data_IF_983596517453
#
_entry.id   IF_983596517453
#
_cell.length_a   1.000
_cell.length_b   1.000
_cell.length_c   1.000
_cell.angle_alpha   90.00
_cell.angle_beta   90.00
_cell.angle_gamma   90.00
#
_symmetry.space_group_name_H-M   'P 1'
#
loop_
_entity.id
_entity.type
_entity.pdbx_description
1 polymer ?
#
# COMPACT_ATOMS: atom_id res chain seq x y z
N UNK A 1 19.72 16.91 21.78
CA UNK A 1 19.91 16.99 20.28
C UNK A 1 18.40 17.91 19.47
N UNK A 2 18.33 18.68 19.38
CA UNK A 2 17.33 19.58 18.14
C UNK A 2 17.36 19.03 17.26
N UNK A 3 16.10 18.57 16.90
CA UNK A 3 15.94 17.93 15.15
C UNK A 3 15.75 19.27 14.40
N UNK A 4 16.46 19.68 13.55
CA UNK A 4 16.66 20.48 12.40
C UNK A 4 16.37 20.20 11.14
N UNK A 5 14.97 21.02 10.63
CA UNK A 5 14.44 20.23 9.00
C UNK A 5 15.11 21.17 8.07
N UNK A 6 16.06 22.00 8.25
CA UNK A 6 16.29 23.02 6.83
C UNK A 6 17.26 22.07 6.38
N UNK A 7 17.84 20.60 7.42
CA UNK A 7 18.66 20.38 6.32
C UNK A 7 18.51 18.86 5.88
N UNK A 8 17.00 18.80 5.40
CA UNK A 8 16.18 18.11 4.69
C UNK A 8 16.60 17.79 3.49
N UNK A 9 16.96 16.22 2.94
CA UNK A 9 17.49 16.01 1.86
C UNK A 9 16.55 14.85 1.46
N UNK A 10 15.69 14.82 -0.03
CA UNK A 10 15.33 13.63 -0.45
C UNK A 10 15.44 13.14 -1.93
N UNK A 11 17.22 13.46 -2.27
CA UNK A 11 17.47 12.99 -3.79
C UNK A 11 17.39 12.33 -4.21
N UNK A 12 17.10 11.18 -3.16
CA UNK A 12 16.96 9.70 -2.87
C UNK A 12 15.81 9.01 -3.70
N UNK A 13 15.03 9.85 -3.03
CA UNK A 13 13.10 10.12 -3.16
C UNK A 13 12.76 9.38 -4.61
N UNK A 14 12.59 8.23 -5.30
CA UNK A 14 12.09 7.92 -6.56
C UNK A 14 10.72 7.60 -6.73
N UNK A 15 9.62 8.48 -6.49
CA UNK A 15 8.21 7.69 -6.35
C UNK A 15 7.73 7.38 -7.49
N UNK A 16 7.94 7.36 -8.83
CA UNK A 16 7.90 6.98 -10.37
C UNK A 16 7.31 8.17 -10.71
N UNK A 17 6.68 8.02 -12.24
CA UNK A 17 6.14 9.26 -12.78
C UNK A 17 4.83 9.78 -12.55
N UNK A 18 4.78 11.42 -12.97
CA UNK A 18 3.55 12.01 -11.82
C UNK A 18 2.61 11.09 -12.51
N UNK A 19 2.63 10.92 -13.93
CA UNK A 19 1.12 10.09 -14.42
C UNK A 19 0.89 8.73 -13.47
N UNK A 20 1.74 7.99 -13.27
CA UNK A 20 1.88 6.78 -12.57
C UNK A 20 1.19 6.88 -11.05
N UNK A 21 1.57 7.80 -10.69
CA UNK A 21 1.13 8.24 -9.13
C UNK A 21 -0.06 8.41 -9.27
N UNK A 22 -0.86 9.79 -10.66
CA UNK A 22 -1.94 10.22 -10.55
C UNK A 22 -2.88 8.99 -10.35
N UNK A 23 -2.61 7.91 -11.92
CA UNK A 23 -3.46 7.06 -12.08
C UNK A 23 -3.57 5.70 -10.92
N UNK A 24 -2.72 5.61 -10.22
CA UNK A 24 -3.15 4.89 -8.93
C UNK A 24 -3.54 5.80 -7.67
N UNK A 25 -3.52 6.95 -7.72
CA UNK A 25 -4.30 7.79 -7.27
C UNK A 25 -6.14 7.48 -7.00
N UNK A 26 -6.52 7.60 -8.95
CA UNK A 26 -7.76 7.81 -8.74
C UNK A 26 -8.32 6.45 -8.72
N UNK A 27 -7.58 4.64 -9.14
CA UNK A 27 -7.83 3.79 -8.71
C UNK A 27 -7.48 3.47 -7.19
N UNK A 28 -6.90 4.16 -6.54
CA UNK A 28 -6.94 4.18 -5.20
C UNK A 28 -8.36 4.53 -4.43
N UNK A 29 -8.96 5.63 -4.72
CA UNK A 29 -9.72 6.17 -4.23
C UNK A 29 -11.19 5.87 -4.74
N UNK A 30 -10.87 5.05 -5.91
CA UNK A 30 -11.91 4.11 -6.42
C UNK A 30 -12.52 3.09 -5.82
N UNK A 31 -11.86 2.57 -5.77
CA UNK A 31 -11.66 0.85 -5.09
C UNK A 31 -10.87 0.28 -3.53
N UNK A 32 -10.03 1.23 -3.31
CA UNK A 32 -9.27 1.31 -1.89
C UNK A 32 -10.20 2.05 -0.76
N UNK A 33 -10.49 3.41 -0.78
CA UNK A 33 -11.00 3.71 0.38
C UNK A 33 -12.58 3.66 0.76
N UNK A 34 -13.19 3.46 -0.07
CA UNK A 34 -14.63 3.61 0.00
C UNK A 34 -14.55 2.29 0.99
N UNK A 35 -15.86 2.23 2.09
CA UNK A 35 -15.49 0.80 2.22
C UNK A 35 -16.86 0.06 2.36
N UNK A 36 -17.88 0.30 1.57
CA UNK A 36 -18.93 -0.60 0.87
C UNK A 36 -18.67 -1.20 0.02
N UNK A 37 -17.22 -1.56 -0.60
CA UNK A 37 -16.90 -2.89 -1.60
C UNK A 37 -15.99 -3.56 -1.29
N UNK A 38 -16.82 -5.11 -0.77
CA UNK A 38 -15.99 -6.26 -0.52
C UNK A 38 -15.58 -7.47 -1.63
N UNK A 39 -15.18 -6.57 -2.40
CA UNK A 39 -14.42 -7.24 -3.60
C UNK A 39 -12.33 -7.44 -3.14
N UNK A 40 -12.35 -8.54 -2.09
CA UNK A 40 -11.21 -8.42 -1.51
C UNK A 40 -10.18 -9.05 -2.60
N UNK A 41 -10.74 -10.06 -3.48
CA UNK A 41 -9.79 -10.33 -4.85
C UNK A 41 -9.39 -9.48 -5.84
N UNK A 42 -10.94 -8.42 -6.17
CA UNK A 42 -10.07 -7.58 -7.06
C UNK A 42 -9.16 -6.25 -6.78
N UNK A 43 -9.31 -6.05 -5.28
CA UNK A 43 -8.23 -5.15 -4.74
C UNK A 43 -6.51 -5.94 -5.06
N UNK A 44 -6.46 -7.11 -4.46
CA UNK A 44 -5.51 -7.95 -5.33
C UNK A 44 -4.84 -7.89 -6.56
N UNK A 45 -5.56 -8.00 -7.31
CA UNK A 45 -5.76 -8.18 -9.00
C UNK A 45 -5.14 -6.52 -9.02
N UNK A 46 -5.88 -5.23 -8.71
CA UNK A 46 -5.15 -4.04 -9.27
C UNK A 46 -3.78 -3.42 -8.38
N UNK A 47 -3.98 -4.18 -7.06
CA UNK A 47 -2.65 -4.01 -6.40
C UNK A 47 -1.14 -4.83 -7.65
N UNK A 48 -1.57 -6.16 -7.98
CA UNK A 48 -0.25 -6.70 -9.03
C UNK A 48 -0.54 -6.29 -9.73
N UNK A 49 -1.64 -5.17 -10.85
CA UNK A 49 -1.36 -4.35 -12.16
C UNK A 49 -0.79 -3.22 -12.15
N UNK A 50 -0.73 -2.54 -10.99
CA UNK A 50 0.08 -1.52 -10.40
C UNK A 50 1.44 -1.49 -9.98
N UNK A 51 2.40 -3.06 -10.28
CA UNK A 51 3.07 -3.36 -9.64
C UNK A 51 3.77 -4.30 -8.42
N UNK A 52 2.88 -4.31 -7.23
CA UNK A 52 2.96 -4.82 -6.43
C UNK A 52 2.98 -6.14 -6.37
N UNK A 53 4.07 -7.17 -5.79
CA UNK A 53 3.85 -8.71 -5.57
C UNK A 53 3.09 -9.12 -4.28
N UNK A 54 2.17 -9.46 -4.71
CA UNK A 54 0.93 -10.35 -3.70
C UNK A 54 0.98 -11.35 -3.77
N UNK A 55 1.09 -12.26 -2.45
CA UNK A 55 0.80 -13.77 -2.53
C UNK A 55 -0.41 -14.41 -2.69
N UNK A 56 -0.71 -15.78 -2.51
CA UNK A 56 -1.80 -16.14 -2.43
C UNK A 56 -3.05 -15.97 -1.22
N UNK A 57 -4.08 -16.04 -0.96
CA UNK A 57 -4.59 -16.36 0.04
C UNK A 57 -4.98 -15.00 1.05
N UNK A 58 -4.40 -13.52 -0.08
CA UNK A 58 -4.21 -12.21 0.98
C UNK A 58 -5.98 -11.69 1.00
N UNK A 59 -6.09 -11.41 2.28
CA UNK A 59 -7.22 -10.75 1.99
C UNK A 59 -6.96 -9.29 2.85
N UNK A 60 -7.31 -8.31 1.45
CA UNK A 60 -7.50 -6.96 2.07
C UNK A 60 -8.48 -6.42 2.49
N UNK A 61 -8.99 -5.69 3.55
CA UNK A 61 -10.21 -5.20 3.71
C UNK A 61 -10.32 -3.94 4.04
N UNK A 62 -11.47 -3.42 3.95
CA UNK A 62 -12.51 -2.16 3.22
C UNK A 62 -10.96 -0.68 3.89
N UNK A 63 -10.95 -0.16 3.37
CA UNK A 63 -9.97 1.22 3.64
C UNK A 63 -8.61 1.21 3.65
N UNK A 64 -7.70 0.08 3.42
CA UNK A 64 -6.74 -0.33 3.11
C UNK A 64 -6.27 0.40 2.43
N UNK A 65 -5.12 1.35 2.88
CA UNK A 65 -4.83 2.42 1.49
C UNK A 65 -3.33 1.57 1.21
N UNK A 66 -2.46 1.77 0.24
CA UNK A 66 -1.13 1.62 0.03
C UNK A 66 -0.73 3.01 -1.00
N UNK A 67 -0.05 3.78 -1.03
CA UNK A 67 0.96 4.93 -1.23
C UNK A 67 1.41 4.67 -2.92
N UNK A 68 2.58 3.70 -2.77
CA UNK A 68 3.27 2.98 -3.91
C UNK A 68 3.14 1.49 -4.13
N UNK A 69 2.47 1.17 -4.73
CA UNK A 69 2.10 -0.60 -4.98
C UNK A 69 3.35 -1.31 -5.39
N UNK A 70 3.94 -0.38 -7.09
CA UNK A 70 5.24 -0.81 -7.00
C UNK A 70 6.55 -0.99 -5.94
N UNK A 71 6.02 -0.69 -4.63
CA UNK A 71 7.49 -0.62 -3.78
C UNK A 71 6.88 -1.76 -2.99
N UNK A 72 5.40 -2.67 -2.73
CA UNK A 72 4.78 -3.52 -1.96
C UNK A 72 4.89 -4.76 -2.58
N UNK A 73 5.72 -5.52 -1.43
CA UNK A 73 5.87 -6.85 -1.42
C UNK A 73 4.52 -7.65 -0.20
N UNK A 74 3.76 -8.26 -0.47
CA UNK A 74 2.80 -9.03 0.43
C UNK A 74 3.20 -10.24 0.22
N UNK A 75 3.23 -11.35 1.67
CA UNK A 75 3.29 -12.92 1.27
C UNK A 75 2.13 -13.56 0.76
N UNK A 76 1.96 -14.81 1.54
CA UNK A 76 1.00 -15.86 1.38
C UNK A 76 0.46 -15.90 2.53
N UNK A 77 -0.98 -15.78 2.38
CA UNK A 77 -1.76 -16.36 3.50
C UNK A 77 -2.11 -14.71 4.52
N UNK A 78 -1.09 -13.80 3.96
CA UNK A 78 -1.67 -12.69 4.91
C UNK A 78 -3.16 -11.80 4.95
N UNK A 79 -2.94 -11.10 6.13
CA UNK A 79 -4.73 -10.08 6.84
C UNK A 79 -4.18 -8.90 6.89
N UNK A 80 -4.71 -8.36 5.70
CA UNK A 80 -4.51 -6.36 6.15
C UNK A 80 -6.45 -6.09 6.39
N UNK A 81 -6.35 -5.49 7.90
CA UNK A 81 -7.20 -5.39 8.97
C UNK A 81 -7.81 -3.87 7.97
N UNK A 82 -8.79 -2.90 8.40
CA UNK A 82 -9.70 -2.21 8.05
C UNK A 82 -8.80 -0.88 8.26
N UNK A 83 -8.49 -0.22 7.52
CA UNK A 83 -7.70 1.07 7.29
C UNK A 83 -6.45 0.82 7.70
N UNK A 84 -5.96 0.16 7.80
CA UNK A 84 -4.19 -0.38 7.37
C UNK A 84 -3.80 0.72 6.46
N UNK A 85 -2.68 1.56 6.34
CA UNK A 85 -2.12 2.42 5.53
C UNK A 85 -1.05 2.38 5.78
N UNK A 86 -0.52 1.92 4.75
CA UNK A 86 0.85 1.18 4.41
C UNK A 86 1.72 2.34 3.22
N UNK A 87 2.35 3.55 4.09
CA UNK A 87 2.92 4.94 3.66
C UNK A 87 4.43 4.62 2.87
N UNK A 88 4.55 3.39 1.89
CA UNK A 88 5.17 2.58 1.54
C UNK A 88 6.48 3.98 0.59
N UNK A 89 7.43 5.11 1.17
CA UNK A 89 8.42 5.54 0.53
C UNK A 89 9.53 4.71 -0.34
N UNK A 90 9.33 3.87 0.43
CA UNK A 90 10.18 2.90 -0.21
C UNK A 90 9.85 1.04 0.02
N UNK A 91 10.56 0.49 -0.47
CA UNK A 91 10.64 -1.03 -0.42
C UNK A 91 10.20 -1.53 0.62
N UNK A 92 8.52 -1.45 0.77
CA UNK A 92 7.87 -2.22 2.07
C UNK A 92 7.42 -3.64 1.55
N UNK A 93 8.32 -4.62 2.83
CA UNK A 93 8.07 -6.34 2.18
C UNK A 93 7.00 -7.13 3.60
N UNK A 94 5.68 -7.55 3.54
CA UNK A 94 5.05 -8.57 4.39
C UNK A 94 5.68 -9.74 4.61
N UNK A 95 5.88 -10.75 5.22
CA UNK A 95 6.31 -11.93 5.25
C UNK A 95 4.83 -12.71 5.17
N UNK A 96 5.55 -13.87 4.81
CA UNK A 96 3.71 -14.72 5.02
C UNK A 96 3.30 -14.81 6.21
N UNK A 97 2.26 -15.34 6.34
CA UNK A 97 1.23 -15.42 7.25
C UNK A 97 1.45 -14.02 8.44
N UNK A 98 1.24 -13.37 8.03
CA UNK A 98 1.30 -11.87 8.61
C UNK A 98 -0.31 -11.50 8.71
N UNK A 99 -0.83 -10.77 9.69
CA UNK A 99 -1.78 -9.93 10.46
C UNK A 99 -1.50 -8.78 10.31
N UNK A 100 -1.84 -7.76 9.86
CA UNK A 100 -2.09 -6.29 10.48
C UNK A 100 -3.46 -5.95 10.85
N UNK A 101 -3.66 -5.58 12.05
CA UNK A 101 -4.79 -5.21 13.01
C UNK A 101 -5.20 -3.59 12.04
N UNK A 102 -6.43 -3.64 12.45
CA UNK A 102 -7.27 -2.44 11.74
C UNK A 102 -6.35 -0.99 12.45
N UNK A 103 -6.59 -0.19 11.25
CA UNK A 103 -5.59 1.25 11.58
C UNK A 103 -4.06 1.25 11.74
N UNK A 104 -3.48 -0.10 11.44
CA UNK A 104 -2.13 -0.14 11.56
C UNK A 104 -1.12 0.96 10.35
N UNK A 105 -0.86 1.57 10.84
CA UNK A 105 0.43 2.78 9.76
C UNK A 105 1.96 1.79 9.78
N UNK A 106 2.02 1.88 8.71
CA UNK A 106 3.81 0.95 7.99
C UNK A 106 3.87 2.07 7.09
#
# INVERSE_FOLDING_TARGET
>A
MTTDLSTYNNDWYQPGSAAKRACWYMVSLLFFKPSFLPFYGFKVFLLRLFGARVGKGVVIKPGVQVKYPWLLRVGNHCWLGEKVWIDNLAQVTISDHVCLSQGAFL
#
